data_IF_140019527807
#
_entry.id   IF_140019527807
#
_cell.length_a   1.000
_cell.length_b   1.000
_cell.length_c   1.000
_cell.angle_alpha   90.00
_cell.angle_beta   90.00
_cell.angle_gamma   90.00
#
_symmetry.space_group_name_H-M   'P 1'
#
loop_
_entity.id
_entity.type
_entity.pdbx_description
1 polymer ?
#
# COMPACT_ATOMS: atom_id res chain seq x y z
N UNK A 1 -65.60 24.17 -0.82
CA UNK A 1 -64.24 23.54 -0.75
C UNK A 1 -63.83 24.87 0.23
N UNK A 2 -63.30 23.99 1.69
CA UNK A 2 -62.40 24.29 1.86
C UNK A 2 -62.12 23.52 3.78
N UNK A 3 -61.12 22.79 2.60
CA UNK A 3 -60.74 22.10 3.98
C UNK A 3 -59.49 22.34 4.83
N UNK A 4 -59.61 22.85 6.00
CA UNK A 4 -58.81 23.53 7.00
C UNK A 4 -58.08 22.29 7.60
N UNK A 5 -56.98 22.11 7.04
CA UNK A 5 -56.01 21.45 7.39
C UNK A 5 -55.06 21.81 8.32
N UNK A 6 -55.30 21.78 9.89
CA UNK A 6 -54.60 21.83 11.00
C UNK A 6 -53.37 21.29 11.07
N UNK A 7 -52.50 21.72 10.57
CA UNK A 7 -50.80 20.92 11.01
C UNK A 7 -50.62 20.67 12.21
N UNK A 8 -50.33 19.82 12.85
CA UNK A 8 -49.66 19.38 14.32
C UNK A 8 -48.43 19.75 14.08
N UNK A 9 -47.50 20.84 14.47
CA UNK A 9 -45.90 20.32 14.70
C UNK A 9 -45.90 19.42 15.96
N UNK A 10 -45.20 18.23 15.04
CA UNK A 10 -44.54 17.13 16.08
C UNK A 10 -43.20 18.09 16.56
N UNK A 11 -43.02 18.44 17.87
CA UNK A 11 -41.81 18.82 18.43
C UNK A 11 -41.43 17.81 18.82
N UNK A 12 -39.66 17.54 18.40
CA UNK A 12 -39.09 16.07 18.84
C UNK A 12 -38.11 16.39 19.87
N UNK A 13 -38.03 15.52 20.98
CA UNK A 13 -37.74 16.15 22.02
C UNK A 13 -35.99 15.89 21.95
N UNK A 14 -35.18 16.71 22.74
CA UNK A 14 -33.80 17.11 22.25
C UNK A 14 -32.87 15.87 22.07
N UNK A 15 -32.11 15.93 21.32
CA UNK A 15 -30.91 15.31 20.84
C UNK A 15 -30.13 14.61 22.43
N UNK A 16 -30.43 13.66 22.75
CA UNK A 16 -29.43 13.23 23.72
C UNK A 16 -27.83 14.02 23.35
N UNK A 17 -27.83 14.12 24.59
CA UNK A 17 -25.81 14.72 24.90
C UNK A 17 -24.77 13.71 24.20
N UNK A 18 -24.11 14.17 23.17
CA UNK A 18 -23.13 13.06 22.95
C UNK A 18 -21.96 13.11 24.05
N UNK A 19 -21.40 12.23 24.31
CA UNK A 19 -20.31 12.37 25.38
C UNK A 19 -19.16 11.36 24.51
N UNK A 20 -17.99 12.33 23.92
CA UNK A 20 -17.22 11.52 23.36
C UNK A 20 -16.23 10.99 24.21
N UNK A 21 -15.65 9.63 24.29
CA UNK A 21 -14.77 8.80 25.29
C UNK A 21 -13.36 9.32 24.36
N UNK A 22 -12.37 9.74 24.64
CA UNK A 22 -10.94 9.85 24.67
C UNK A 22 -9.91 8.75 25.15
N UNK A 23 -10.26 7.89 24.69
CA UNK A 23 -8.70 6.78 25.57
C UNK A 23 -7.12 6.84 24.76
N UNK A 24 -6.38 6.37 25.30
CA UNK A 24 -4.87 6.15 24.84
C UNK A 24 -4.95 4.49 24.77
N UNK A 25 -4.34 4.05 23.37
CA UNK A 25 -3.69 2.60 23.32
C UNK A 25 -2.13 2.63 22.57
N UNK A 26 -1.80 1.73 23.21
CA UNK A 26 -0.08 1.02 22.42
C UNK A 26 -0.93 0.71 21.51
N UNK A 27 0.13 0.55 20.17
CA UNK A 27 0.02 0.20 19.14
C UNK A 27 0.97 -1.15 18.95
N UNK A 28 0.52 -2.17 19.42
CA UNK A 28 1.58 -3.18 18.97
C UNK A 28 2.71 -3.17 17.60
N UNK A 29 3.42 -3.05 17.36
CA UNK A 29 4.69 -3.00 16.77
C UNK A 29 4.93 -4.17 15.73
N UNK A 30 4.80 -4.11 14.31
CA UNK A 30 5.13 -5.51 13.73
C UNK A 30 3.97 -6.24 13.83
N UNK A 31 2.88 -6.05 14.27
CA UNK A 31 1.90 -6.88 13.79
C UNK A 31 1.45 -7.22 11.87
N UNK A 32 1.96 -6.55 11.79
CA UNK A 32 1.83 -6.69 10.11
C UNK A 32 2.61 -7.31 9.63
N UNK A 33 3.70 -7.23 9.64
CA UNK A 33 5.15 -8.54 9.30
C UNK A 33 4.93 -9.68 10.01
N UNK A 34 4.21 -10.32 11.11
CA UNK A 34 3.90 -11.50 12.01
C UNK A 34 2.79 -12.26 11.09
N UNK A 35 1.75 -11.44 10.33
CA UNK A 35 0.62 -11.33 10.18
C UNK A 35 1.06 -12.30 8.37
N UNK A 36 1.97 -11.13 7.51
CA UNK A 36 2.99 -11.93 5.95
C UNK A 36 3.37 -12.86 6.76
N UNK A 37 4.21 -13.46 7.66
CA UNK A 37 5.05 -14.44 7.88
C UNK A 37 4.10 -16.10 7.69
N UNK A 38 3.30 -15.73 7.93
CA UNK A 38 2.37 -17.21 7.97
C UNK A 38 1.83 -17.60 6.39
N UNK A 39 2.06 -16.58 5.55
CA UNK A 39 1.59 -16.90 4.70
C UNK A 39 2.70 -17.06 3.46
N UNK A 40 2.97 -18.05 2.63
CA UNK A 40 3.99 -18.33 1.76
C UNK A 40 3.85 -16.92 0.46
N UNK A 41 5.18 -17.13 -0.03
CA UNK A 41 5.60 -15.23 -0.50
C UNK A 41 5.47 -16.28 -2.13
N UNK A 42 4.88 -15.29 -2.91
CA UNK A 42 5.09 -15.43 -4.42
C UNK A 42 6.06 -13.86 -4.76
N UNK A 43 7.07 -14.45 -5.48
CA UNK A 43 8.19 -13.26 -5.73
C UNK A 43 7.76 -12.64 -6.54
N UNK A 44 7.70 -11.08 -7.34
CA UNK A 44 7.48 -10.58 -8.10
C UNK A 44 8.77 -9.55 -8.58
N UNK A 45 9.66 -10.29 -9.35
CA UNK A 45 10.79 -9.23 -10.01
C UNK A 45 10.41 -8.28 -10.66
N UNK A 46 11.16 -7.06 -10.10
CA UNK A 46 11.00 -5.68 -11.54
C UNK A 46 12.04 -5.59 -11.91
N UNK A 47 12.52 -6.38 -13.09
CA UNK A 47 13.78 -6.14 -13.63
C UNK A 47 13.85 -5.32 -14.77
N UNK A 48 14.89 -4.57 -15.42
CA UNK A 48 14.94 -3.84 -16.42
C UNK A 48 15.52 -5.12 -17.74
N UNK A 49 14.27 -4.92 -18.34
CA UNK A 49 14.62 -5.77 -19.93
C UNK A 49 14.83 -4.91 -21.33
N UNK A 50 15.92 -5.58 -22.46
CA UNK A 50 15.95 -4.53 -23.55
C UNK A 50 16.13 -3.51 -23.44
N UNK A 51 15.71 -2.41 -24.26
CA UNK A 51 16.45 -1.16 -24.30
C UNK A 51 16.79 -0.21 -22.78
N UNK A 52 15.44 -0.32 -21.77
CA UNK A 52 16.02 -0.38 -20.53
C UNK A 52 17.23 -0.97 -19.40
N UNK A 53 18.09 -1.60 -20.40
CA UNK A 53 18.87 -2.17 -19.61
C UNK A 53 20.39 -0.80 -20.16
N UNK A 54 20.17 -0.01 -21.31
CA UNK A 54 21.21 0.80 -21.66
C UNK A 54 21.23 2.29 -20.53
N UNK A 55 22.15 2.80 -20.63
CA UNK A 55 22.15 3.95 -19.48
C UNK A 55 21.69 5.54 -20.96
N UNK A 56 21.04 5.91 -20.12
CA UNK A 56 20.31 7.31 -20.85
C UNK A 56 21.66 8.07 -21.61
N UNK A 57 22.58 8.02 -21.20
CA UNK A 57 23.59 8.68 -21.23
C UNK A 57 24.76 8.37 -22.25
N UNK A 58 25.31 7.65 -21.72
CA UNK A 58 26.26 7.02 -22.60
C UNK A 58 26.22 5.61 -23.21
N UNK A 59 24.77 5.35 -23.60
CA UNK A 59 24.34 4.12 -23.86
C UNK A 59 25.10 2.84 -24.02
N UNK A 60 25.84 2.34 -22.70
CA UNK A 60 26.75 1.20 -22.49
C UNK A 60 25.34 0.61 -21.87
N UNK A 61 25.72 -0.54 -21.58
CA UNK A 61 25.12 -1.78 -20.53
C UNK A 61 25.36 -1.09 -19.18
N UNK A 62 23.75 -0.89 -18.45
CA UNK A 62 23.55 -1.17 -17.32
C UNK A 62 23.96 -2.30 -16.56
N UNK A 63 24.62 -2.23 -15.28
CA UNK A 63 24.94 -2.95 -14.43
C UNK A 63 23.98 -3.26 -13.03
N UNK A 64 23.51 -4.38 -12.62
CA UNK A 64 23.15 -4.67 -11.69
C UNK A 64 23.82 -4.49 -10.35
N UNK A 65 23.59 -4.14 -9.29
CA UNK A 65 24.09 -3.56 -8.12
C UNK A 65 23.56 -4.59 -7.30
N UNK A 66 21.78 -4.89 -6.92
CA UNK A 66 21.28 -5.58 -6.39
C UNK A 66 20.04 -6.12 -6.20
N UNK A 67 19.35 -5.96 -5.12
CA UNK A 67 17.77 -6.22 -5.52
C UNK A 67 17.19 -5.94 -3.93
N UNK A 68 16.37 -4.75 -3.73
CA UNK A 68 15.57 -5.36 -2.42
C UNK A 68 13.78 -5.08 -2.34
N UNK A 69 13.48 -5.89 -1.42
CA UNK A 69 11.37 -6.02 -1.38
C UNK A 69 11.23 -4.54 -1.32
N UNK A 70 10.40 -3.90 -1.69
CA UNK A 70 10.50 -2.75 -2.12
C UNK A 70 8.63 -2.54 -1.00
N UNK A 71 7.81 -3.80 -1.41
CA UNK A 71 6.73 -3.83 -1.15
C UNK A 71 6.22 -5.42 -0.40
N UNK A 72 5.25 -5.86 0.62
CA UNK A 72 4.62 -7.22 0.67
C UNK A 72 3.63 -6.42 1.05
N UNK A 73 2.64 -7.13 0.28
CA UNK A 73 0.85 -7.41 -0.33
C UNK A 73 0.39 -8.77 0.34
N UNK A 74 -0.67 -8.96 0.41
CA UNK A 74 -1.51 -9.84 0.85
C UNK A 74 -2.55 -9.67 -0.17
N UNK A 75 -2.46 -10.64 -1.07
CA UNK A 75 -3.55 -11.29 -2.02
C UNK A 75 -4.44 -11.96 -2.00
N UNK A 76 -6.03 -11.85 -1.77
CA UNK A 76 -6.91 -12.61 -1.44
C UNK A 76 -7.35 -13.84 -2.96
N UNK A 77 -7.40 -14.83 -2.40
CA UNK A 77 -8.10 -15.94 -3.72
C UNK A 77 -9.22 -16.55 -3.19
N UNK A 78 -10.05 -16.79 -4.07
CA UNK A 78 -10.91 -17.11 -2.80
C UNK A 78 -10.71 -18.44 -1.88
N UNK A 79 -11.24 -19.09 -0.93
CA UNK A 79 -10.62 -19.22 0.21
C UNK A 79 -9.45 -19.43 0.63
N UNK A 80 -8.33 -18.88 0.10
CA UNK A 80 -7.23 -18.63 0.21
C UNK A 80 -6.56 -17.35 0.62
N UNK A 81 -5.43 -16.91 1.45
CA UNK A 81 -4.73 -15.23 1.03
C UNK A 81 -3.17 -15.94 1.12
N UNK A 82 -2.54 -15.54 -0.01
CA UNK A 82 -0.90 -15.11 -0.67
C UNK A 82 -0.64 -14.34 -0.30
N UNK A 83 0.82 -14.43 0.03
CA UNK A 83 1.90 -12.97 0.21
C UNK A 83 2.41 -12.71 -0.73
N UNK A 84 2.89 -11.43 -1.75
CA UNK A 84 3.12 -11.24 -2.79
C UNK A 84 4.27 -10.15 -2.10
N UNK A 85 5.70 -10.77 -2.63
CA UNK A 85 6.87 -9.85 -2.28
C UNK A 85 7.19 -9.09 -3.85
N UNK A 86 7.44 -8.04 -3.68
CA UNK A 86 7.37 -7.27 -5.08
C UNK A 86 9.01 -6.80 -4.69
N UNK A 87 10.13 -7.45 -5.32
CA UNK A 87 11.46 -7.00 -5.58
C UNK A 87 11.45 -6.13 -6.17
N UNK A 88 12.62 -4.75 -6.46
CA UNK A 88 13.05 -3.96 -7.38
C UNK A 88 14.89 -4.51 -7.36
N UNK A 89 14.84 -4.26 -8.26
CA UNK A 89 16.29 -4.57 -8.74
C UNK A 89 16.81 -3.11 -9.09
N UNK A 90 18.21 -2.65 -8.69
CA UNK A 90 18.77 -1.57 -8.71
C UNK A 90 20.24 -1.77 -9.46
N UNK A 91 20.73 -0.76 -10.17
CA UNK A 91 20.84 -0.63 -11.53
C UNK A 91 22.33 0.27 -11.50
N UNK A 92 23.15 0.05 -11.72
CA UNK A 92 24.21 1.41 -12.07
C UNK A 92 24.86 1.82 -13.79
N UNK A 93 25.24 2.64 -14.34
CA UNK A 93 26.21 2.47 -14.89
C UNK A 93 27.78 2.37 -14.41
N UNK A 94 28.25 1.79 -15.11
CA UNK A 94 29.44 1.65 -14.74
C UNK A 94 30.61 2.90 -15.46
N UNK A 95 30.59 3.09 -16.49
CA UNK A 95 30.87 3.89 -17.17
C UNK A 95 31.02 5.25 -16.45
N UNK A 96 29.65 5.64 -16.14
CA UNK A 96 29.55 7.22 -15.70
C UNK A 96 29.76 7.10 -14.59
N UNK A 97 29.69 6.12 -13.95
CA UNK A 97 30.26 5.94 -12.24
C UNK A 97 31.92 6.46 -11.92
N UNK A 98 32.50 6.16 -13.46
CA UNK A 98 34.12 6.19 -13.37
C UNK A 98 34.22 7.75 -13.90
N UNK A 99 33.69 8.44 -14.72
CA UNK A 99 33.78 9.83 -14.91
C UNK A 99 33.45 10.65 -13.61
N UNK A 100 33.47 10.15 -12.35
CA UNK A 100 32.74 10.89 -11.38
C UNK A 100 34.02 11.31 -10.80
#
# INVERSE_FOLDING_TARGET
>A
MTWNFLKKKVTVPGKPEEETITYRRKKAKGKRQAIFQQFKPEVIHHELTGEACTCPDCHEKLKEIGSCVQRQELVYVPAQLKRVDHIQHAYKCVACSKKN
#
